data_IF_794843752638
#
_entry.id   IF_794843752638
#
_cell.length_a   1.000
_cell.length_b   1.000
_cell.length_c   1.000
_cell.angle_alpha   90.00
_cell.angle_beta   90.00
_cell.angle_gamma   90.00
#
_symmetry.space_group_name_H-M   'P 1'
#
loop_
_entity.id
_entity.type
_entity.pdbx_description
1 polymer ?
#
# COMPACT_ATOMS: atom_id res chain seq x y z
N UNK A 1 -8.75 -4.89 5.97
CA UNK A 1 -8.64 -4.71 4.25
C UNK A 1 -7.47 -3.50 4.53
N UNK A 2 -6.89 -3.07 3.28
CA UNK A 2 -5.85 -2.12 2.91
C UNK A 2 -6.46 -0.85 2.22
N UNK A 3 -6.14 0.67 3.05
CA UNK A 3 -7.39 1.48 1.47
C UNK A 3 -6.06 2.24 1.18
N UNK A 4 -6.33 2.72 -0.29
CA UNK A 4 -5.23 3.69 -0.27
C UNK A 4 -5.63 5.19 -0.43
N UNK A 5 -4.89 6.16 -0.31
CA UNK A 5 -5.20 7.46 -0.75
C UNK A 5 -5.47 7.78 -2.15
N UNK A 6 -6.19 8.34 -3.05
CA UNK A 6 -6.49 8.81 -4.27
C UNK A 6 -5.11 10.02 -5.02
N UNK A 7 -4.93 10.47 -4.59
CA UNK A 7 -3.98 11.26 -4.35
C UNK A 7 -2.37 10.53 -4.85
N UNK A 8 -2.56 9.06 -4.56
CA UNK A 8 -1.53 8.04 -4.54
C UNK A 8 -1.27 7.38 -5.83
N UNK A 9 -2.51 7.46 -5.81
CA UNK A 9 -2.99 6.08 -7.64
C UNK A 9 -3.34 4.71 -6.91
N UNK A 10 -3.03 4.59 -5.71
CA UNK A 10 -3.17 2.94 -5.01
C UNK A 10 -4.46 2.82 -4.67
N UNK A 11 -5.55 3.79 -4.31
CA UNK A 11 -6.83 3.27 -3.92
C UNK A 11 -7.84 2.38 -5.04
N UNK A 12 -7.44 2.64 -6.36
CA UNK A 12 -8.35 1.95 -7.28
C UNK A 12 -7.59 0.61 -7.57
N UNK A 13 -6.53 0.25 -7.15
CA UNK A 13 -6.12 -0.78 -7.58
C UNK A 13 -6.51 -2.04 -5.98
N UNK A 14 -5.92 -1.53 -4.84
CA UNK A 14 -6.69 -2.25 -3.65
C UNK A 14 -8.25 -2.78 -3.74
N UNK A 15 -9.46 -1.41 -4.20
CA UNK A 15 -10.52 -2.03 -4.56
C UNK A 15 -10.42 -2.76 -5.74
N UNK A 16 -9.97 -2.71 -6.44
CA UNK A 16 -10.22 -3.60 -7.76
C UNK A 16 -9.66 -5.25 -6.87
N UNK A 17 -8.41 -5.62 -6.25
CA UNK A 17 -7.95 -6.36 -5.69
C UNK A 17 -9.58 -7.57 -4.43
N UNK A 18 -10.24 -6.41 -4.06
CA UNK A 18 -11.05 -6.63 -2.98
C UNK A 18 -12.59 -6.73 -3.44
N UNK A 19 -13.06 -6.43 -4.36
CA UNK A 19 -13.59 -6.70 -4.77
C UNK A 19 -14.61 -6.79 -6.37
N UNK A 20 -13.08 -6.81 -7.00
CA UNK A 20 -12.88 -7.45 -8.22
C UNK A 20 -13.45 -6.59 -9.65
N UNK A 21 -13.79 -5.26 -9.19
CA UNK A 21 -14.82 -3.86 -9.97
C UNK A 21 -13.65 -2.58 -10.13
N UNK A 22 -13.74 -2.32 -11.23
CA UNK A 22 -12.98 -1.40 -11.64
C UNK A 22 -14.00 0.09 -11.35
N UNK A 23 -13.39 0.99 -10.50
CA UNK A 23 -14.27 2.35 -10.18
C UNK A 23 -14.00 3.42 -11.32
N UNK A 24 -14.64 3.50 -12.03
CA UNK A 24 -14.00 4.86 -13.36
C UNK A 24 -14.60 6.39 -12.46
N UNK A 25 -14.49 6.60 -11.04
CA UNK A 25 -14.52 7.46 -10.58
C UNK A 25 -13.59 8.97 -10.57
N UNK A 26 -13.19 9.35 -11.66
CA UNK A 26 -12.46 10.52 -11.30
C UNK A 26 -13.64 11.38 -10.73
N UNK A 27 -13.00 12.10 -9.62
CA UNK A 27 -14.04 12.94 -8.81
C UNK A 27 -13.00 14.52 -8.77
N UNK A 28 -13.31 15.85 -8.84
CA UNK A 28 -12.24 16.73 -9.45
C UNK A 28 -12.86 18.07 -8.06
N UNK A 29 -13.09 17.73 -6.68
CA UNK A 29 -13.27 18.52 -6.15
C UNK A 29 -11.83 18.09 -4.79
N UNK A 30 -10.57 18.99 -4.66
CA UNK A 30 -9.70 18.86 -3.99
C UNK A 30 -10.51 19.19 -2.46
N UNK A 31 -9.99 18.18 -1.89
CA UNK A 31 -10.45 18.21 -0.07
C UNK A 31 -8.86 18.45 0.71
N UNK A 32 -8.87 19.55 0.80
CA UNK A 32 -7.41 19.67 1.84
C UNK A 32 -7.63 18.94 3.29
N UNK A 33 -6.98 17.88 3.69
CA UNK A 33 -7.23 17.99 5.06
C UNK A 33 -5.98 17.98 5.52
N UNK A 34 -5.63 18.89 6.65
CA UNK A 34 -4.58 19.27 7.60
C UNK A 34 -3.97 18.18 8.08
N UNK A 35 -3.11 18.36 8.40
CA UNK A 35 -2.09 17.51 8.98
C UNK A 35 -1.43 17.89 10.52
N UNK A 36 -2.00 17.22 11.52
CA UNK A 36 -1.73 17.70 13.19
C UNK A 36 -0.85 16.75 13.53
N UNK A 37 0.87 17.13 13.60
CA UNK A 37 1.38 16.42 14.57
C UNK A 37 0.93 15.74 15.84
N UNK A 38 0.97 14.86 16.58
CA UNK A 38 0.86 14.02 17.50
C UNK A 38 1.69 13.13 17.59
N UNK A 39 2.06 12.61 18.51
CA UNK A 39 3.19 11.52 18.60
C UNK A 39 3.02 9.83 19.25
N UNK A 40 1.53 10.11 18.52
CA UNK A 40 1.11 8.47 18.09
C UNK A 40 1.18 8.18 16.65
N UNK A 41 1.93 7.20 16.42
CA UNK A 41 1.83 7.04 15.09
C UNK A 41 1.25 6.52 14.17
N UNK A 42 -0.13 5.55 14.89
CA UNK A 42 -1.04 5.23 14.36
C UNK A 42 -2.57 6.20 14.84
N UNK A 43 -2.98 7.34 14.23
CA UNK A 43 -4.10 7.30 14.56
C UNK A 43 -5.39 6.86 14.19
N UNK A 44 -6.56 6.31 15.10
CA UNK A 44 -7.98 5.56 14.87
C UNK A 44 -8.67 6.71 14.43
N UNK A 45 -9.58 6.24 13.32
CA UNK A 45 -10.74 7.09 13.15
C UNK A 45 -11.78 5.83 13.15
N UNK A 46 -13.27 6.56 13.14
CA UNK A 46 -14.55 5.73 12.82
C UNK A 46 -14.88 6.38 11.50
N UNK A 47 -14.76 5.31 10.44
CA UNK A 47 -15.60 5.87 9.23
C UNK A 47 -16.82 5.23 8.74
N UNK A 48 -17.44 5.75 8.23
CA UNK A 48 -18.66 4.89 7.20
C UNK A 48 -18.38 4.84 5.91
N UNK A 49 -18.17 3.36 5.38
CA UNK A 49 -17.68 3.37 4.32
C UNK A 49 -18.86 2.81 3.17
N UNK A 50 -19.70 3.25 2.59
CA UNK A 50 -20.73 2.39 1.50
C UNK A 50 -20.01 1.68 0.84
N UNK A 51 -20.55 0.48 0.66
CA UNK A 51 -20.01 -0.59 -0.76
C UNK A 51 -21.42 -1.39 -1.06
N UNK A 52 -21.34 -1.86 -1.96
CA UNK A 52 -22.77 -2.13 -2.60
C UNK A 52 -24.11 -1.96 -1.64
N UNK A 53 -24.20 -0.69 -1.24
CA UNK A 53 -25.62 0.77 -0.88
C UNK A 53 -25.80 0.03 0.17
N UNK A 54 -24.51 -0.97 0.58
CA UNK A 54 -24.42 -1.02 2.05
C UNK A 54 -24.16 0.01 3.17
N UNK A 55 -23.67 0.66 3.97
CA UNK A 55 -23.20 1.83 4.46
C UNK A 55 -22.58 0.43 6.04
N UNK A 56 -21.07 0.45 6.53
CA UNK A 56 -20.58 -0.17 7.41
C UNK A 56 -19.78 0.51 8.06
N UNK A 57 -19.11 0.68 8.85
CA UNK A 57 -18.71 1.69 10.12
C UNK A 57 -17.20 0.29 9.99
N UNK A 58 -16.04 1.11 9.45
CA UNK A 58 -14.55 0.44 9.39
C UNK A 58 -13.94 1.30 10.55
N UNK A 59 -12.97 0.51 11.39
CA UNK A 59 -12.22 1.34 12.19
C UNK A 59 -10.50 1.35 10.64
N UNK A 60 -10.36 2.75 11.04
CA UNK A 60 -9.62 3.27 10.08
C UNK A 60 -8.21 3.58 10.21
N UNK A 61 -7.36 2.97 10.42
CA UNK A 61 -5.97 3.50 11.30
C UNK A 61 -5.31 4.13 10.22
N UNK A 62 -4.62 5.16 10.31
CA UNK A 62 -3.93 6.30 9.83
C UNK A 62 -2.52 5.85 9.83
N UNK A 63 -1.62 5.35 8.65
CA UNK A 63 -0.29 4.72 8.78
C UNK A 63 0.58 6.14 8.98
N UNK A 64 1.78 6.12 8.86
CA UNK A 64 2.84 7.29 8.72
C UNK A 64 2.97 7.88 7.16
N UNK A 65 2.88 8.74 7.26
CA UNK A 65 3.15 9.40 5.76
C UNK A 65 4.74 9.26 4.98
N UNK A 66 5.50 8.57 5.10
CA UNK A 66 6.55 8.14 5.11
C UNK A 66 7.38 7.13 3.98
N UNK A 67 5.99 7.30 2.98
CA UNK A 67 6.15 6.20 1.40
C UNK A 67 6.26 4.55 2.03
N UNK A 68 6.46 4.27 3.54
CA UNK A 68 6.46 2.56 3.30
C UNK A 68 5.16 2.43 4.06
N UNK A 69 4.37 3.10 3.86
CA UNK A 69 2.68 3.32 4.54
C UNK A 69 2.08 1.65 4.28
N UNK A 70 2.71 1.38 3.08
CA UNK A 70 1.56 -0.28 2.57
C UNK A 70 2.40 -1.33 3.38
N UNK A 71 4.10 -1.18 3.62
CA UNK A 71 4.66 -2.08 4.14
C UNK A 71 4.22 -1.60 6.10
N UNK A 72 3.66 -0.63 5.93
CA UNK A 72 3.17 -0.31 7.57
C UNK A 72 1.89 -0.75 7.84
N UNK A 73 1.13 -0.60 6.72
CA UNK A 73 -0.32 -1.69 7.15
C UNK A 73 -0.24 -3.35 6.80
N UNK A 74 0.81 -4.23 5.78
CA UNK A 74 0.67 -5.23 6.52
C UNK A 74 0.92 -5.58 7.77
N UNK A 75 2.41 -4.84 8.33
CA UNK A 75 2.93 -5.13 9.28
C UNK A 75 1.85 -4.93 10.47
N UNK A 76 0.85 -3.76 10.35
CA UNK A 76 0.26 -3.72 11.28
C UNK A 76 -1.24 -5.08 11.39
N UNK A 77 -1.71 -5.20 9.95
CA UNK A 77 -2.49 -6.69 10.09
C UNK A 77 -1.53 -7.69 10.69
N UNK A 78 -0.61 -8.09 10.41
CA UNK A 78 -0.04 -9.09 11.17
C UNK A 78 0.52 -9.06 12.37
N UNK A 79 0.31 -8.40 12.78
CA UNK A 79 1.14 -7.96 14.01
C UNK A 79 0.94 -6.91 15.33
N UNK A 80 -0.10 -6.59 14.59
CA UNK A 80 -0.82 -4.85 15.46
C UNK A 80 -0.08 -4.53 15.80
N UNK A 81 1.41 -3.64 15.27
CA UNK A 81 1.98 -3.09 15.71
C UNK A 81 3.05 -2.90 13.99
N UNK A 82 3.48 -1.58 14.33
CA UNK A 82 4.47 -1.40 12.86
C UNK A 82 5.79 -0.93 12.97
N UNK A 83 6.66 -2.08 14.25
CA UNK A 83 7.77 -2.20 14.13
C UNK A 83 8.58 -3.43 13.71
N UNK A 84 8.10 -4.14 13.06
CA UNK A 84 8.50 -4.66 12.09
C UNK A 84 8.38 -4.75 10.20
N UNK A 85 8.28 -3.72 10.44
CA UNK A 85 7.79 -3.10 8.80
C UNK A 85 8.98 -3.50 7.39
N UNK A 86 10.27 -3.13 8.55
CA UNK A 86 11.26 -3.23 7.65
C UNK A 86 11.71 -4.84 7.33
N UNK A 87 11.43 -5.79 7.99
CA UNK A 87 11.15 -7.36 8.11
C UNK A 87 10.51 -7.65 6.97
N UNK A 88 9.01 -7.51 6.81
CA UNK A 88 8.14 -7.55 6.39
C UNK A 88 8.44 -7.00 5.01
N UNK A 89 9.07 -6.20 4.49
CA UNK A 89 9.69 -5.24 3.30
C UNK A 89 10.93 -6.47 2.50
N UNK A 90 11.74 -6.75 3.70
CA UNK A 90 12.61 -7.56 3.13
C UNK A 90 12.17 -9.07 2.72
N UNK A 91 10.96 -9.71 3.50
CA UNK A 91 11.17 -10.89 3.40
C UNK A 91 10.02 -10.92 1.87
N UNK A 92 9.20 -9.78 1.92
CA UNK A 92 8.67 -9.55 0.22
C UNK A 92 9.77 -9.64 -0.80
N UNK A 93 10.56 -8.63 -1.02
CA UNK A 93 11.36 -8.69 -1.60
C UNK A 93 12.48 -10.22 -2.23
N UNK A 94 12.68 -10.17 -1.14
CA UNK A 94 13.42 -11.96 -0.82
C UNK A 94 12.63 -12.97 -1.82
N UNK A 95 11.34 -12.95 -1.57
CA UNK A 95 10.17 -13.42 -2.13
C UNK A 95 10.34 -13.46 -3.83
N UNK A 96 10.16 -12.25 -4.00
CA UNK A 96 10.06 -11.74 -5.29
C UNK A 96 11.36 -11.97 -6.10
N UNK A 97 12.78 -12.36 -5.04
CA UNK A 97 14.16 -12.06 -5.74
C UNK A 97 14.35 -13.69 -6.23
N UNK A 98 13.29 -14.40 -5.48
CA UNK A 98 13.57 -16.08 -5.04
C UNK A 98 13.05 -16.65 -6.78
N UNK A 99 11.84 -15.60 -6.79
CA UNK A 99 10.98 -16.48 -8.82
C UNK A 99 11.19 -15.08 -9.20
N UNK A 100 12.34 -14.45 -9.79
CA UNK A 100 12.61 -13.14 -10.66
C UNK A 100 11.97 -13.06 -11.53
N UNK A 101 12.31 -14.30 -12.60
CA UNK A 101 11.66 -14.24 -14.29
C UNK A 101 10.09 -14.96 -14.22
N UNK A 102 9.55 -14.95 -13.41
CA UNK A 102 7.96 -15.45 -12.54
C UNK A 102 7.55 -13.28 -12.59
N UNK A 103 8.15 -12.70 -11.84
CA UNK A 103 7.43 -11.39 -11.03
C UNK A 103 7.98 -10.37 -12.17
N UNK A 104 9.07 -10.64 -12.50
CA UNK A 104 9.43 -9.44 -13.30
C UNK A 104 8.87 -7.87 -14.31
N UNK A 105 7.50 -9.06 -14.73
CA UNK A 105 6.65 -8.67 -15.54
C UNK A 105 5.37 -7.96 -14.97
N UNK A 106 5.88 -7.91 -13.34
CA UNK A 106 4.45 -7.10 -12.46
C UNK A 106 5.27 -6.50 -11.85
N UNK A 107 6.30 -6.37 -11.86
CA UNK A 107 7.00 -5.21 -11.18
C UNK A 107 6.71 -4.11 -12.08
N UNK A 108 6.65 -2.69 -10.65
CA UNK A 108 6.18 -1.40 -11.31
C UNK A 108 7.00 -0.58 -10.91
N UNK A 109 7.95 0.09 -11.13
CA UNK A 109 9.01 1.44 -10.92
C UNK A 109 8.07 2.66 -10.59
N UNK A 110 8.69 3.64 -9.94
CA UNK A 110 8.26 4.82 -9.51
C UNK A 110 7.81 5.64 -11.09
N UNK A 111 8.25 4.92 -12.27
CA UNK A 111 7.88 5.91 -13.65
C UNK A 111 6.75 4.86 -14.57
N UNK A 112 5.81 3.92 -13.51
CA UNK A 112 5.30 3.23 -14.09
C UNK A 112 5.65 2.04 -14.93
N UNK A 113 6.88 1.63 -15.43
CA UNK A 113 7.85 0.76 -15.90
C UNK A 113 8.03 -0.52 -15.16
N UNK A 114 8.53 -1.70 -15.41
CA UNK A 114 8.68 -2.92 -15.04
C UNK A 114 10.50 -2.62 -14.41
N UNK A 115 10.63 -3.28 -13.47
CA UNK A 115 12.63 -3.37 -13.05
C UNK A 115 12.95 -4.35 -13.92
N UNK A 116 14.11 -4.01 -14.86
CA UNK A 116 14.27 -5.08 -15.63
C UNK A 116 15.40 -5.51 -14.99
N UNK A 117 16.10 -5.72 -13.46
CA UNK A 117 17.32 -6.40 -13.37
C UNK A 117 16.72 -6.02 -11.84
N UNK A 118 17.18 -7.48 -10.51
CA UNK A 118 16.94 -8.14 -9.78
C UNK A 118 17.34 -7.42 -9.17
N UNK A 119 18.57 -6.49 -9.14
CA UNK A 119 19.72 -5.60 -8.54
C UNK A 119 19.26 -4.42 -8.41
N UNK A 120 18.25 -3.60 -9.54
CA UNK A 120 17.66 -2.69 -9.32
C UNK A 120 15.95 -2.56 -8.92
N UNK A 121 15.37 -3.82 -8.35
CA UNK A 121 14.79 -3.55 -7.76
C UNK A 121 14.84 -3.92 -6.41
N UNK A 122 15.64 -4.91 -6.24
CA UNK A 122 16.10 -4.93 -4.51
C UNK A 122 16.97 -3.79 -3.92
N UNK A 123 17.62 -3.00 -4.63
CA UNK A 123 18.60 -1.76 -4.58
C UNK A 123 17.52 -0.75 -4.17
N UNK A 124 16.28 -0.18 -5.00
CA UNK A 124 15.18 0.26 -4.61
C UNK A 124 14.26 -0.22 -3.76
N UNK A 125 13.59 -1.47 -4.09
CA UNK A 125 12.84 -1.73 -2.59
C UNK A 125 13.25 -2.05 -1.16
N UNK A 126 14.69 -1.79 -1.14
CA UNK A 126 15.16 -2.16 0.11
C UNK A 126 15.21 -0.73 0.83
N UNK A 127 15.21 0.42 -0.13
CA UNK A 127 15.41 1.60 1.04
C UNK A 127 13.92 2.01 1.82
N UNK A 128 14.61 2.66 2.43
CA UNK A 128 13.69 3.27 3.71
C UNK A 128 12.96 4.32 2.65
N UNK A 129 11.71 4.25 2.85
CA UNK A 129 10.50 5.41 2.29
C UNK A 129 10.20 5.15 0.84
N UNK A 130 10.83 3.41 0.08
CA UNK A 130 10.42 3.35 -1.06
C UNK A 130 8.69 2.66 -1.71
N UNK A 131 7.85 3.56 -1.91
CA UNK A 131 6.82 3.39 -2.08
C UNK A 131 6.82 1.53 -2.77
N UNK A 132 5.69 0.70 -2.04
CA UNK A 132 5.35 -0.49 -3.03
C UNK A 132 3.84 -0.17 -3.47
N UNK A 133 3.57 -0.92 -4.78
CA UNK A 133 2.57 -0.89 -5.31
C UNK A 133 1.77 -2.28 -5.18
N UNK A 134 0.83 -2.07 -6.08
CA UNK A 134 -0.01 -3.20 -5.86
C UNK A 134 0.61 -5.06 -6.37
N UNK A 135 1.88 -4.86 -6.75
CA UNK A 135 2.62 -5.91 -7.27
C UNK A 135 3.63 -6.47 -5.88
N UNK A 136 3.82 -5.51 -4.94
CA UNK A 136 3.34 -5.83 -3.38
C UNK A 136 3.01 -6.68 -2.27
N UNK A 137 1.66 -5.66 -2.50
CA UNK A 137 0.51 -6.11 -1.82
C UNK A 137 0.33 -7.97 -2.75
N UNK A 138 0.34 -7.94 -3.78
CA UNK A 138 0.21 -9.10 -4.02
C UNK A 138 1.44 -10.47 -3.66
N UNK A 139 2.31 -10.01 -4.02
CA UNK A 139 3.61 -11.12 -3.52
C UNK A 139 3.41 -11.13 -1.93
N UNK A 140 3.02 -10.07 -1.04
CA UNK A 140 2.44 -10.09 0.49
C UNK A 140 1.38 -11.44 0.78
N UNK A 141 0.98 -11.59 -0.20
CA UNK A 141 -0.41 -12.73 0.24
C UNK A 141 -0.29 -14.26 0.11
#
# INVERSE_FOLDING_TARGET
GIVGNLSSGKSALVHRYLTGTYVQEESPEGTHFLCHSNRNPINMSIEEITIDQRTVKYQVFSMPRDGTCLFHSLCYILHGHIRLTLDIRRNIVSYVLNDWDRFKVWTDDGTGDNYTTQEHYMSEMLKPFTYGSAFELMAAA
#
